data_IF_250401777580
#
_entry.id   IF_250401777580
#
_cell.length_a   1.000
_cell.length_b   1.000
_cell.length_c   1.000
_cell.angle_alpha   90.00
_cell.angle_beta   90.00
_cell.angle_gamma   90.00
#
_symmetry.space_group_name_H-M   'P 1'
#
loop_
_entity.id
_entity.type
_entity.pdbx_description
1 polymer ?
#
# COMPACT_ATOMS: atom_id res chain seq x y z
N UNK A 1 1.16 -26.09 -13.03
CA UNK A 1 2.12 -25.35 -11.93
C UNK A 1 1.30 -26.09 -10.70
N UNK A 2 2.22 -25.88 -9.82
CA UNK A 2 1.14 -26.35 -8.00
C UNK A 2 0.59 -25.14 -7.73
N UNK A 3 -0.64 -25.42 -6.92
CA UNK A 3 -1.76 -24.54 -6.94
C UNK A 3 -1.14 -23.30 -5.34
N UNK A 4 -0.33 -23.47 -5.20
CA UNK A 4 0.13 -22.25 -4.20
C UNK A 4 1.16 -20.99 -5.06
N UNK A 5 1.76 -21.86 -6.63
CA UNK A 5 1.97 -20.48 -7.03
C UNK A 5 1.13 -20.23 -8.06
N UNK A 6 0.05 -20.64 -8.13
CA UNK A 6 -1.12 -19.79 -9.05
C UNK A 6 -1.70 -19.14 -7.73
N UNK A 7 -2.04 -19.25 -6.34
CA UNK A 7 -2.60 -18.66 -5.77
C UNK A 7 -1.21 -17.45 -5.16
N UNK A 8 -0.14 -17.15 -5.31
CA UNK A 8 0.89 -16.49 -5.43
C UNK A 8 0.57 -15.24 -6.30
N UNK A 9 0.76 -15.69 -8.09
CA UNK A 9 0.28 -14.94 -8.90
C UNK A 9 -0.88 -13.85 -8.86
N UNK A 10 -2.26 -14.72 -8.13
CA UNK A 10 -3.41 -14.16 -8.19
C UNK A 10 -2.90 -12.78 -6.86
N UNK A 11 -2.58 -13.51 -5.75
CA UNK A 11 -2.49 -12.51 -4.62
C UNK A 11 -2.11 -11.54 -5.61
N UNK A 12 -0.35 -11.35 -6.13
CA UNK A 12 0.38 -10.29 -6.42
C UNK A 12 -0.46 -9.56 -7.16
N UNK A 13 -1.30 -10.27 -8.51
CA UNK A 13 -1.89 -9.70 -9.94
C UNK A 13 -2.92 -8.90 -8.95
N UNK A 14 -3.59 -9.36 -8.38
CA UNK A 14 -4.28 -8.37 -7.12
C UNK A 14 -4.49 -7.38 -6.34
N UNK A 15 -3.37 -7.60 -5.94
CA UNK A 15 -2.79 -6.39 -4.80
C UNK A 15 -2.28 -5.30 -5.82
N UNK A 16 -1.01 -5.94 -7.01
CA UNK A 16 -0.76 -4.73 -7.30
C UNK A 16 -1.66 -3.65 -8.65
N UNK A 17 -2.68 -4.23 -8.92
CA UNK A 17 -3.92 -3.83 -9.94
C UNK A 17 -4.34 -2.86 -8.62
N UNK A 18 -5.12 -3.47 -7.33
CA UNK A 18 -5.21 -2.58 -6.38
C UNK A 18 -4.38 -1.10 -5.96
N UNK A 19 -3.42 -1.55 -5.84
CA UNK A 19 -2.27 -0.21 -5.60
C UNK A 19 -2.44 0.87 -6.64
N UNK A 20 -2.09 0.14 -8.35
CA UNK A 20 -2.05 1.14 -9.32
C UNK A 20 -3.41 1.70 -9.49
N UNK A 21 -4.53 1.28 -8.95
CA UNK A 21 -5.61 1.70 -8.59
C UNK A 21 -6.11 2.99 -7.98
N UNK A 22 -5.73 2.42 -7.03
CA UNK A 22 -5.54 3.86 -5.67
C UNK A 22 -3.94 5.02 -6.14
N UNK A 23 -3.64 4.72 -5.93
CA UNK A 23 -2.73 5.47 -6.89
C UNK A 23 -2.81 6.36 -8.17
N UNK A 24 -3.75 5.79 -9.05
CA UNK A 24 -4.10 6.76 -9.51
C UNK A 24 -5.46 7.81 -8.88
N UNK A 25 -6.12 7.09 -8.40
CA UNK A 25 -7.22 7.77 -7.59
C UNK A 25 -6.95 8.94 -6.92
N UNK A 26 -5.26 9.19 -6.61
CA UNK A 26 -4.83 10.62 -5.62
C UNK A 26 -4.51 11.57 -6.44
N UNK A 27 -4.51 11.73 -8.38
CA UNK A 27 -4.31 12.38 -9.15
C UNK A 27 -5.65 12.76 -9.48
N UNK A 28 -6.52 11.90 -9.30
CA UNK A 28 -8.32 12.41 -9.97
C UNK A 28 -8.81 13.50 -8.83
N UNK A 29 -9.19 15.00 -9.51
CA UNK A 29 -9.66 15.85 -8.53
C UNK A 29 -11.05 15.27 -8.05
N UNK A 30 -11.15 15.29 -6.87
CA UNK A 30 -12.35 14.73 -6.32
C UNK A 30 -13.10 16.16 -6.17
N UNK A 31 -14.44 15.79 -6.50
CA UNK A 31 -15.31 17.20 -6.73
C UNK A 31 -15.45 17.49 -5.15
N UNK A 32 -15.19 18.86 -5.05
CA UNK A 32 -15.51 19.21 -3.42
C UNK A 32 -16.71 18.97 -2.97
N UNK A 33 -16.41 17.88 -1.81
CA UNK A 33 -17.78 17.74 -1.06
C UNK A 33 -18.29 19.23 -0.45
N UNK A 34 -19.42 19.02 -0.59
CA UNK A 34 -20.02 20.28 -0.37
C UNK A 34 -19.85 20.10 1.35
N UNK A 35 -19.10 21.48 1.90
CA UNK A 35 -19.42 21.75 3.18
C UNK A 35 -20.67 22.42 3.32
N UNK A 36 -21.40 21.09 3.95
CA UNK A 36 -22.55 21.55 4.93
C UNK A 36 -22.00 22.40 5.82
N UNK A 37 -22.25 23.86 5.89
CA UNK A 37 -22.17 24.33 6.93
C UNK A 37 -23.13 24.08 8.05
N UNK A 38 -23.45 22.50 8.40
CA UNK A 38 -24.11 22.43 9.67
C UNK A 38 -22.76 22.56 10.37
N UNK A 39 -22.75 23.22 11.50
CA UNK A 39 -22.07 23.18 12.90
C UNK A 39 -22.33 22.40 13.15
N UNK A 40 -22.41 21.11 13.11
CA UNK A 40 -22.28 19.24 13.68
C UNK A 40 -20.89 19.60 13.79
N UNK A 41 -20.63 19.21 15.40
CA UNK A 41 -19.37 18.85 15.47
C UNK A 41 -19.04 17.67 15.12
N UNK A 42 -18.06 17.74 14.29
CA UNK A 42 -17.97 16.25 13.66
C UNK A 42 -16.97 15.59 14.68
N UNK A 43 -16.80 14.51 14.71
CA UNK A 43 -16.43 13.33 15.68
C UNK A 43 -15.20 13.79 15.69
N UNK A 44 -14.20 13.54 16.70
CA UNK A 44 -12.64 13.86 16.98
C UNK A 44 -12.39 13.20 15.94
N UNK A 45 -12.13 11.71 15.82
CA UNK A 45 -11.54 10.98 15.20
C UNK A 45 -11.82 11.43 13.16
N UNK A 46 -12.97 12.32 12.98
CA UNK A 46 -13.57 12.72 11.50
C UNK A 46 -12.28 13.95 11.37
N UNK A 47 -12.17 14.89 12.65
CA UNK A 47 -11.09 15.66 12.36
C UNK A 47 -9.81 15.46 12.64
N UNK A 48 -9.31 14.57 13.00
CA UNK A 48 -7.78 13.91 13.05
C UNK A 48 -7.96 13.59 11.70
N UNK A 49 -8.32 12.85 10.91
CA UNK A 49 -8.33 11.90 9.75
C UNK A 49 -8.30 13.08 8.72
N UNK A 50 -9.13 14.19 8.73
CA UNK A 50 -8.87 15.72 7.83
C UNK A 50 -7.55 16.37 8.11
N UNK A 51 -7.40 16.14 9.48
CA UNK A 51 -6.16 17.23 9.45
C UNK A 51 -4.79 16.61 9.06
N UNK A 52 -4.91 14.83 9.16
CA UNK A 52 -3.90 14.50 8.45
C UNK A 52 -3.70 14.16 7.08
N UNK A 53 -4.83 13.85 6.66
CA UNK A 53 -5.14 13.51 4.70
C UNK A 53 -4.44 15.39 4.43
N UNK A 54 -5.20 16.42 4.85
CA UNK A 54 -5.41 17.71 4.27
C UNK A 54 -3.52 18.17 4.72
N UNK A 55 -2.94 17.80 6.05
CA UNK A 55 -1.83 18.01 6.17
C UNK A 55 -0.80 17.28 5.23
N UNK A 56 -0.98 16.26 4.57
CA UNK A 56 -0.15 15.42 3.42
C UNK A 56 -0.28 16.15 2.16
N UNK A 57 -1.86 16.50 1.83
CA UNK A 57 -2.09 17.76 0.38
C UNK A 57 -1.07 18.52 0.37
N UNK A 58 -1.15 19.44 1.59
CA UNK A 58 -0.89 20.91 1.79
C UNK A 58 0.49 20.74 1.29
N UNK A 59 1.33 20.17 1.67
CA UNK A 59 2.50 19.81 1.57
C UNK A 59 3.05 19.75 0.36
N UNK A 60 1.85 20.12 -0.68
CA UNK A 60 2.45 20.11 -2.81
C UNK A 60 3.00 18.76 -2.59
N UNK A 61 3.80 18.08 -2.20
CA UNK A 61 4.62 17.24 -3.07
C UNK A 61 4.12 15.76 -1.91
N UNK A 62 3.95 15.67 -1.15
CA UNK A 62 4.25 14.30 -0.68
C UNK A 62 2.83 13.20 -1.09
N UNK A 63 1.14 14.48 -1.45
CA UNK A 63 0.49 13.16 -1.73
C UNK A 63 0.16 12.56 -3.29
N UNK A 64 0.47 13.80 -4.51
CA UNK A 64 1.30 12.92 -5.53
C UNK A 64 2.03 12.44 -5.45
N UNK A 65 3.25 12.66 -4.73
CA UNK A 65 4.89 11.61 -4.68
C UNK A 65 4.16 9.83 -3.93
N UNK A 66 2.99 9.83 -3.05
CA UNK A 66 2.93 8.60 -2.39
C UNK A 66 2.10 8.07 -3.96
N UNK A 67 1.17 8.47 -4.25
CA UNK A 67 0.46 8.09 -5.61
C UNK A 67 1.30 7.44 -6.49
N UNK A 68 2.18 8.19 -7.44
CA UNK A 68 3.42 7.78 -7.76
C UNK A 68 4.31 6.39 -7.32
N UNK A 69 4.85 6.44 -6.07
CA UNK A 69 4.83 4.90 -5.85
C UNK A 69 4.41 3.89 -5.64
N UNK A 70 2.90 4.43 -5.14
CA UNK A 70 2.12 3.27 -5.04
C UNK A 70 1.65 2.67 -6.53
N UNK A 71 1.86 3.55 -7.69
CA UNK A 71 1.60 3.19 -8.99
C UNK A 71 2.68 2.13 -9.51
N UNK A 72 3.92 2.90 -9.05
CA UNK A 72 5.31 2.19 -10.13
C UNK A 72 5.17 0.51 -8.63
N UNK A 73 4.83 0.43 -7.92
CA UNK A 73 5.13 -0.40 -6.81
C UNK A 73 3.87 -1.56 -7.07
N UNK A 74 2.76 -1.09 -8.16
CA UNK A 74 1.83 -1.65 -8.11
C UNK A 74 2.41 -2.78 -9.47
N UNK A 75 3.09 -1.50 -10.31
CA UNK A 75 3.42 -2.22 -11.81
C UNK A 75 4.42 -3.40 -11.45
N UNK A 76 5.28 -2.88 -10.29
CA UNK A 76 6.45 -4.07 -10.65
C UNK A 76 5.96 -5.24 -9.72
N UNK A 77 4.72 -5.08 -8.77
CA UNK A 77 4.03 -6.62 -8.31
C UNK A 77 3.53 -7.40 -9.33
N UNK A 78 2.86 -6.98 -10.60
CA UNK A 78 2.33 -7.47 -11.84
C UNK A 78 3.70 -7.11 -12.48
N UNK A 79 4.59 -7.02 -12.41
CA UNK A 79 5.85 -7.89 -13.26
C UNK A 79 6.24 -8.68 -12.83
N UNK A 80 5.99 -9.43 -13.98
CA UNK A 80 6.34 -10.77 -13.55
C UNK A 80 8.55 -11.34 -12.81
N UNK A 81 8.88 -10.54 -13.19
CA UNK A 81 10.67 -10.20 -12.59
C UNK A 81 10.48 -9.26 -11.47
N UNK A 82 10.05 -8.04 -10.79
CA UNK A 82 10.62 -7.29 -9.89
C UNK A 82 9.35 -6.89 -9.14
N UNK A 83 8.37 -7.82 -9.32
CA UNK A 83 7.28 -8.17 -7.98
C UNK A 83 8.24 -8.38 -6.34
N UNK A 84 9.03 -8.59 -6.22
CA UNK A 84 9.62 -8.93 -5.27
C UNK A 84 10.57 -7.21 -4.43
N UNK A 85 11.02 -6.69 -5.62
CA UNK A 85 11.41 -5.36 -5.25
C UNK A 85 9.99 -5.23 -5.35
N UNK A 86 8.94 -4.52 -6.08
CA UNK A 86 7.93 -4.00 -6.04
C UNK A 86 7.18 -4.00 -4.29
N UNK A 87 6.80 -5.58 -4.01
CA UNK A 87 6.85 -6.17 -2.40
C UNK A 87 7.11 -5.00 -1.35
N UNK A 88 8.36 -5.20 -1.70
CA UNK A 88 9.79 -4.40 -0.42
C UNK A 88 8.84 -3.05 -0.13
N UNK A 89 9.71 -2.24 -1.61
CA UNK A 89 9.29 -0.87 -1.42
C UNK A 89 7.79 -0.77 -0.97
N UNK A 90 6.42 -1.74 -1.24
CA UNK A 90 5.37 -1.43 -0.61
C UNK A 90 5.18 -1.74 0.67
N UNK A 91 6.23 -2.61 1.41
CA UNK A 91 5.53 -2.66 2.69
C UNK A 91 5.89 -1.59 3.38
N UNK A 92 6.04 -0.62 3.31
CA UNK A 92 6.05 0.44 4.59
C UNK A 92 4.70 1.67 4.10
N UNK A 93 4.37 1.28 3.15
CA UNK A 93 3.08 1.88 2.79
C UNK A 93 2.04 1.10 3.23
N UNK A 94 1.53 -0.28 2.99
CA UNK A 94 0.56 -1.28 3.33
C UNK A 94 1.13 -1.19 5.25
N UNK A 95 2.20 -0.82 5.86
CA UNK A 95 1.96 -0.62 7.21
C UNK A 95 1.79 0.58 7.48
N UNK A 96 1.65 1.48 6.80
CA UNK A 96 1.02 3.09 6.85
C UNK A 96 -0.36 3.15 7.17
N UNK A 97 -0.82 2.34 5.55
CA UNK A 97 -2.35 2.42 5.40
C UNK A 97 -3.20 1.39 6.61
N UNK A 98 -2.36 0.46 7.13
CA UNK A 98 -3.13 -0.47 7.90
C UNK A 98 -3.10 0.27 9.37
N UNK A 99 -2.00 1.06 9.67
CA UNK A 99 -1.99 1.80 10.77
C UNK A 99 -2.75 3.03 11.11
N UNK A 100 -2.73 4.01 9.84
CA UNK A 100 -3.94 4.65 9.92
C UNK A 100 -5.53 4.50 9.99
N UNK A 101 -5.66 3.07 9.19
CA UNK A 101 -7.18 2.34 9.90
C UNK A 101 -6.94 2.07 11.31
N UNK A 102 -6.07 1.26 11.73
CA UNK A 102 -5.87 1.31 12.97
C UNK A 102 -6.19 1.87 13.99
N UNK A 103 -5.25 3.53 14.14
CA UNK A 103 -5.39 4.36 14.78
C UNK A 103 -6.38 5.41 14.66
N UNK A 104 -6.91 5.93 13.08
CA UNK A 104 -7.69 6.92 12.62
C UNK A 104 -9.19 5.91 12.78
N UNK A 105 -9.42 5.12 12.19
CA UNK A 105 -10.86 4.57 11.91
C UNK A 105 -10.68 3.26 12.37
N UNK A 106 -10.48 3.09 13.71
CA UNK A 106 -11.23 1.70 14.06
C UNK A 106 -12.00 1.17 14.53
N UNK A 107 -13.34 2.10 14.41
CA UNK A 107 -14.76 1.61 14.18
C UNK A 107 -15.33 1.67 12.70
N UNK A 108 -14.75 1.35 12.04
CA UNK A 108 -14.65 0.61 10.45
C UNK A 108 -13.87 -0.28 10.30
N UNK A 109 -14.80 -1.69 11.01
CA UNK A 109 -14.27 -3.07 11.16
C UNK A 109 -13.75 -3.88 9.50
N UNK A 110 -14.55 -3.25 8.60
CA UNK A 110 -14.62 -3.72 7.02
C UNK A 110 -13.29 -3.08 6.46
N UNK A 111 -13.34 -1.64 6.60
CA UNK A 111 -12.05 -1.04 5.86
C UNK A 111 -10.48 -1.51 7.15
N UNK A 112 -10.47 -1.97 7.84
CA UNK A 112 -9.59 -2.17 9.26
C UNK A 112 -8.89 -3.72 8.38
N UNK A 113 -9.94 -4.47 8.28
CA UNK A 113 -9.84 -6.07 8.03
C UNK A 113 -9.25 -6.02 6.53
N UNK A 114 -9.68 -5.32 5.84
CA UNK A 114 -9.42 -5.07 3.94
C UNK A 114 -7.75 -4.57 4.25
N UNK A 115 -7.44 -3.63 4.76
CA UNK A 115 -6.45 -3.39 5.24
C UNK A 115 -5.33 -3.79 5.59
N UNK A 116 -5.76 -4.76 6.88
CA UNK A 116 -4.90 -5.80 6.98
C UNK A 116 -4.66 -6.92 5.79
N UNK A 117 -5.82 -7.58 5.15
CA UNK A 117 -5.10 -7.91 3.87
C UNK A 117 -4.37 -7.52 2.92
N UNK A 118 -4.18 -6.23 2.88
CA UNK A 118 -3.10 -6.14 1.79
C UNK A 118 -1.78 -5.61 2.64
N UNK A 119 -1.59 -5.83 3.82
CA UNK A 119 -0.10 -6.19 4.37
C UNK A 119 -0.31 -7.41 4.77
N UNK A 120 -0.70 -8.15 4.86
CA UNK A 120 -0.78 -9.38 5.02
C UNK A 120 -0.05 -10.01 3.78
N UNK A 121 -1.02 -10.02 2.32
CA UNK A 121 -1.01 -10.38 1.03
C UNK A 121 0.57 -10.10 0.79
N UNK A 122 1.00 -8.49 1.45
CA UNK A 122 2.17 -8.56 1.10
C UNK A 122 3.46 -8.79 1.41
N UNK A 123 3.44 -9.20 2.88
CA UNK A 123 3.96 -10.44 3.67
C UNK A 123 4.36 -11.53 2.86
N UNK A 124 2.87 -12.11 2.63
CA UNK A 124 3.08 -13.38 1.92
C UNK A 124 3.77 -13.09 0.52
N UNK A 125 3.73 -12.48 0.08
CA UNK A 125 4.32 -12.27 -1.13
C UNK A 125 5.58 -12.37 -1.39
N UNK A 126 6.57 -11.53 -0.09
CA UNK A 126 7.79 -11.22 0.40
C UNK A 126 8.31 -12.69 1.04
N UNK A 127 7.26 -13.41 1.69
CA UNK A 127 7.79 -14.86 2.59
C UNK A 127 8.30 -15.81 1.47
N UNK A 128 7.09 -15.55 0.45
CA UNK A 128 7.25 -16.54 -1.02
C UNK A 128 8.65 -16.30 -1.38
N UNK A 129 9.06 -15.25 -2.10
CA UNK A 129 9.54 -14.73 -2.87
C UNK A 129 11.27 -14.61 -2.06
N UNK A 130 11.66 -14.45 -0.82
CA UNK A 130 12.51 -14.45 0.22
C UNK A 130 13.50 -15.48 -0.16
N UNK A 131 13.55 -16.98 0.54
CA UNK A 131 14.50 -17.83 -0.52
C UNK A 131 15.05 -17.38 -1.93
N UNK A 132 14.80 -16.59 -3.07
CA UNK A 132 15.44 -16.51 -3.82
C UNK A 132 16.10 -15.00 -3.47
N UNK A 133 15.77 -13.87 -2.78
CA UNK A 133 17.04 -13.41 -2.18
C UNK A 133 17.99 -13.00 -1.71
N UNK A 134 17.78 -14.43 -1.11
CA UNK A 134 19.08 -14.80 -0.11
C UNK A 134 19.91 -15.15 -0.98
N UNK A 135 19.43 -15.72 -2.43
CA UNK A 135 20.52 -16.55 -3.00
C UNK A 135 21.17 -15.70 -3.94
N UNK A 136 20.38 -14.78 -4.45
CA UNK A 136 20.59 -13.30 -4.94
C UNK A 136 21.27 -12.35 -4.69
N UNK A 137 20.85 -11.73 -2.97
CA UNK A 137 21.82 -10.41 -2.63
C UNK A 137 22.91 -10.69 -1.27
N UNK A 138 22.22 -12.21 -0.42
CA UNK A 138 22.95 -12.75 0.36
C UNK A 138 24.23 -13.27 0.76
N UNK A 139 24.12 -13.91 -0.60
CA UNK A 139 25.03 -14.95 -0.77
C UNK A 139 26.56 -14.32 -1.55
N UNK A 140 27.20 -13.81 -0.84
CA UNK A 140 28.77 -12.88 -1.45
C UNK A 140 29.22 -14.31 -1.19
N UNK A 141 28.84 -14.81 -2.24
CA UNK A 141 30.58 -15.99 -2.13
C UNK A 141 31.86 -15.03 -2.01
N UNK A 142 32.54 -15.13 -1.08
CA UNK A 142 33.90 -14.70 -1.15
C UNK A 142 34.76 -15.25 -1.96
N UNK A 143 35.09 -14.19 -3.23
CA UNK A 143 35.34 -14.28 -4.60
C UNK A 143 36.92 -13.44 -3.96
N UNK A 144 37.53 -13.54 -2.71
CA UNK A 144 38.65 -13.14 -2.07
C UNK A 144 39.54 -14.29 -1.40
N UNK A 145 39.91 -15.34 -2.06
CA UNK A 145 41.54 -15.85 -1.65
C UNK A 145 42.53 -14.81 -1.65
#
# INVERSE_FOLDING_TARGET
MSFLKIAIVVIRFSLGTLFVFGGVQKFVPKSPRQKTEVVQQLPDHVIKIKAFIGGLKQTGYFWPMLGVVEILCGILLVSQYLALLGAIVLLPITINIFLFHLFLEPHEPGELLLTALYLLANVVIISYHYPKLKKTFLTFNSIYT
#
